data_IF_584566656068
#
_entry.id   IF_584566656068
#
_cell.length_a   1.000
_cell.length_b   1.000
_cell.length_c   1.000
_cell.angle_alpha   90.00
_cell.angle_beta   90.00
_cell.angle_gamma   90.00
#
_symmetry.space_group_name_H-M   'P 1'
#
loop_
_entity.id
_entity.type
_entity.pdbx_description
1 polymer ?
#
# COMPACT_ATOMS: atom_id res chain seq x y z
N UNK A 1 38.96 -26.27 -65.30
CA UNK A 1 37.86 -25.67 -66.34
C UNK A 1 36.71 -24.52 -65.44
N UNK A 2 36.86 -23.24 -66.00
CA UNK A 2 35.47 -22.56 -65.59
C UNK A 2 34.95 -22.35 -64.69
N UNK A 3 34.44 -21.33 -63.80
CA UNK A 3 34.59 -19.77 -63.39
C UNK A 3 33.96 -19.38 -62.56
N UNK A 4 34.15 -18.26 -61.70
CA UNK A 4 33.65 -17.53 -60.98
C UNK A 4 32.24 -16.92 -61.38
N UNK A 5 30.95 -16.89 -60.33
CA UNK A 5 30.42 -15.71 -60.36
C UNK A 5 29.36 -15.83 -58.78
N UNK A 6 29.45 -15.16 -57.73
CA UNK A 6 28.19 -14.82 -57.11
C UNK A 6 27.43 -13.88 -57.79
N UNK A 7 26.03 -14.26 -57.62
CA UNK A 7 24.83 -13.03 -58.31
C UNK A 7 23.64 -13.61 -57.14
N UNK A 8 23.21 -12.83 -56.69
CA UNK A 8 22.18 -12.66 -56.02
C UNK A 8 21.37 -12.22 -56.60
N UNK A 9 19.51 -13.13 -56.86
CA UNK A 9 18.28 -12.59 -56.58
C UNK A 9 17.71 -11.57 -58.45
N UNK A 10 17.02 -11.96 -58.95
CA UNK A 10 15.58 -11.52 -58.00
C UNK A 10 14.26 -12.53 -58.68
N UNK A 11 13.40 -13.18 -59.08
CA UNK A 11 12.22 -11.82 -59.11
C UNK A 11 11.12 -12.14 -58.72
N UNK A 12 9.94 -11.15 -58.14
CA UNK A 12 9.03 -11.50 -57.36
C UNK A 12 8.22 -11.81 -58.63
N UNK A 13 7.16 -13.07 -58.43
CA UNK A 13 6.09 -13.09 -58.84
C UNK A 13 4.56 -13.09 -58.09
N UNK A 14 3.53 -12.04 -58.61
CA UNK A 14 2.60 -11.75 -58.42
C UNK A 14 1.76 -12.84 -57.78
N UNK A 15 0.74 -12.69 -56.79
CA UNK A 15 -0.79 -13.15 -56.67
C UNK A 15 -1.80 -12.36 -55.98
N UNK A 16 -1.67 -11.11 -57.29
CA UNK A 16 -3.22 -9.67 -56.88
C UNK A 16 -4.26 -10.78 -56.66
N UNK A 17 -4.79 -11.27 -55.07
CA UNK A 17 -5.85 -11.70 -54.99
C UNK A 17 -6.69 -10.83 -54.15
N UNK A 18 -7.69 -9.97 -54.36
CA UNK A 18 -8.28 -9.13 -54.23
C UNK A 18 -8.99 -9.51 -52.88
N UNK A 19 -8.74 -9.20 -52.13
CA UNK A 19 -10.05 -9.21 -50.80
C UNK A 19 -9.52 -8.24 -49.31
N UNK A 20 -10.58 -7.14 -49.63
CA UNK A 20 -10.68 -6.21 -48.50
C UNK A 20 -10.24 -6.14 -47.24
N UNK A 21 -9.00 -4.99 -46.71
CA UNK A 21 -9.05 -5.38 -45.42
C UNK A 21 -10.04 -4.57 -44.80
N UNK A 22 -10.68 -5.46 -44.04
CA UNK A 22 -11.99 -4.94 -43.29
C UNK A 22 -10.35 -4.40 -41.91
N UNK A 23 -9.81 -3.30 -41.83
CA UNK A 23 -9.33 -2.56 -40.85
C UNK A 23 -10.47 -2.60 -40.03
N UNK A 24 -10.35 -3.49 -38.75
CA UNK A 24 -10.64 -3.64 -37.16
C UNK A 24 -10.29 -2.70 -36.78
N UNK A 25 -10.40 -1.02 -37.03
CA UNK A 25 -9.97 -0.12 -35.82
C UNK A 25 -10.55 -0.65 -34.47
N UNK A 26 -10.06 -1.30 -33.99
CA UNK A 26 -9.93 -1.54 -32.06
C UNK A 26 -9.31 0.02 -31.56
N UNK A 27 -10.04 0.42 -31.61
CA UNK A 27 -10.22 1.74 -30.65
C UNK A 27 -9.64 1.05 -29.30
N UNK A 28 -8.56 0.78 -28.96
CA UNK A 28 -7.95 1.03 -27.60
C UNK A 28 -8.33 1.85 -26.93
N UNK A 29 -9.34 2.02 -26.13
CA UNK A 29 -9.67 3.28 -25.00
C UNK A 29 -8.53 2.54 -24.05
N UNK A 30 -7.25 3.08 -24.35
CA UNK A 30 -6.59 3.39 -23.11
C UNK A 30 -7.36 4.23 -21.81
N UNK A 31 -8.31 3.59 -21.03
CA UNK A 31 -8.81 4.78 -19.92
C UNK A 31 -7.63 4.80 -19.26
N UNK A 32 -7.22 6.34 -19.28
CA UNK A 32 -5.82 6.74 -18.57
C UNK A 32 -6.60 6.83 -17.30
N UNK A 33 -6.47 5.53 -16.28
CA UNK A 33 -7.00 5.29 -14.87
C UNK A 33 -6.21 6.54 -14.49
N UNK A 34 -7.05 7.70 -14.53
CA UNK A 34 -6.36 9.21 -13.80
C UNK A 34 -6.72 8.31 -11.97
N UNK A 35 -5.35 8.40 -11.90
CA UNK A 35 -5.46 7.99 -10.04
C UNK A 35 -5.02 8.90 -9.66
N UNK A 36 -6.09 9.14 -8.62
CA UNK A 36 -5.98 10.47 -7.74
C UNK A 36 -5.57 10.33 -6.31
N UNK A 37 -4.85 11.30 -6.04
CA UNK A 37 -3.63 11.38 -5.48
C UNK A 37 -3.86 12.11 -4.63
N UNK A 38 -3.95 11.49 -3.14
CA UNK A 38 -4.11 12.22 -2.10
C UNK A 38 -2.68 12.24 -1.08
N UNK A 39 -2.41 13.87 -0.68
CA UNK A 39 -1.34 14.18 -0.25
C UNK A 39 -1.57 14.49 1.32
N UNK A 40 -0.54 13.75 2.00
CA UNK A 40 -0.83 13.54 3.74
C UNK A 40 0.88 13.16 3.99
N UNK A 41 0.98 13.40 5.53
CA UNK A 41 2.16 12.91 5.86
C UNK A 41 1.76 11.86 7.10
N UNK A 42 3.26 11.50 7.59
CA UNK A 42 3.30 10.36 8.91
C UNK A 42 3.50 11.85 10.28
N UNK A 43 3.23 11.44 11.03
CA UNK A 43 3.59 11.65 12.07
C UNK A 43 3.61 10.89 13.21
N UNK A 44 4.58 11.17 14.60
CA UNK A 44 4.65 10.23 15.76
C UNK A 44 3.44 10.45 16.81
N UNK A 45 3.08 11.43 16.84
CA UNK A 45 2.11 12.07 18.06
C UNK A 45 1.29 13.38 17.19
N UNK A 46 0.97 13.85 18.34
CA UNK A 46 -0.14 14.99 18.11
C UNK A 46 0.02 15.96 17.88
N UNK A 47 1.31 16.59 18.84
CA UNK A 47 2.46 17.48 19.03
C UNK A 47 3.22 17.77 17.53
N UNK A 48 3.77 16.74 16.87
CA UNK A 48 4.67 16.72 16.11
C UNK A 48 3.60 17.21 14.45
N UNK A 49 2.38 16.70 14.88
CA UNK A 49 1.32 17.18 13.40
C UNK A 49 1.10 18.53 13.99
N UNK A 50 0.58 19.21 15.15
CA UNK A 50 0.05 20.41 15.52
C UNK A 50 1.19 21.31 14.87
N UNK A 51 2.78 21.13 15.60
CA UNK A 51 3.92 21.72 14.82
C UNK A 51 3.55 21.99 13.23
N UNK A 52 3.56 21.03 12.37
CA UNK A 52 3.86 21.59 11.33
C UNK A 52 2.16 21.99 10.51
N UNK A 53 0.72 21.86 11.45
CA UNK A 53 -0.06 22.57 11.40
C UNK A 53 -1.43 22.85 12.02
N UNK A 54 -0.56 23.81 12.25
CA UNK A 54 -1.17 25.04 13.89
C UNK A 54 -2.59 25.12 13.53
N UNK A 55 -2.96 25.87 12.33
CA UNK A 55 -4.11 25.92 11.70
C UNK A 55 -5.35 24.79 12.16
N UNK A 56 -4.54 23.12 12.18
CA UNK A 56 -5.51 22.00 12.72
C UNK A 56 -5.29 21.64 13.28
N UNK A 57 -4.95 22.40 14.65
CA UNK A 57 -4.11 21.23 15.72
C UNK A 57 -5.34 20.87 16.70
N UNK A 58 -6.69 21.49 16.65
CA UNK A 58 -7.53 20.27 16.85
C UNK A 58 -7.89 18.92 16.06
N UNK A 59 -7.90 18.99 14.98
CA UNK A 59 -8.18 17.86 14.43
C UNK A 59 -6.96 16.87 14.55
N UNK A 60 -6.09 17.70 14.25
CA UNK A 60 -4.44 16.95 15.04
C UNK A 60 -4.46 15.76 16.15
N UNK A 61 -5.18 16.38 16.76
CA UNK A 61 -5.26 15.51 18.06
C UNK A 61 -6.71 14.64 18.07
N UNK A 62 -7.52 14.72 17.23
CA UNK A 62 -8.86 13.99 17.31
C UNK A 62 -8.30 12.93 16.26
N UNK A 63 -7.24 13.25 15.09
CA UNK A 63 -6.85 12.10 14.28
C UNK A 63 -5.52 11.14 14.92
N UNK A 64 -5.17 11.70 15.72
CA UNK A 64 -4.50 10.93 16.87
C UNK A 64 -5.18 9.91 17.51
N UNK A 65 -5.78 10.53 18.52
CA UNK A 65 -6.78 9.24 19.16
C UNK A 65 -7.26 8.51 18.41
N UNK A 66 -8.05 8.71 17.05
CA UNK A 66 -8.86 8.11 16.14
C UNK A 66 -7.84 6.79 15.93
N UNK A 67 -6.59 7.22 15.62
CA UNK A 67 -5.66 6.16 15.09
C UNK A 67 -5.12 5.74 15.90
N UNK A 68 -5.04 6.08 17.23
CA UNK A 68 -4.59 4.69 18.58
C UNK A 68 -5.73 3.95 18.80
N UNK A 69 -7.31 4.23 18.60
CA UNK A 69 -8.19 3.32 18.56
C UNK A 69 -8.13 2.61 17.65
N UNK A 70 -8.05 2.86 16.67
CA UNK A 70 -8.29 2.12 15.55
C UNK A 70 -6.13 1.08 15.36
N UNK A 71 -5.55 1.15 15.38
CA UNK A 71 -4.34 0.33 15.63
C UNK A 71 -4.91 -0.72 16.57
N UNK A 72 -5.59 -0.56 17.96
CA UNK A 72 -5.57 -1.81 18.55
C UNK A 72 -6.82 -2.38 17.98
N UNK A 73 -7.81 -1.82 16.95
CA UNK A 73 -8.82 -3.25 16.44
C UNK A 73 -8.02 -3.43 14.88
N UNK A 74 -7.14 -2.73 14.29
CA UNK A 74 -6.85 -3.43 12.51
C UNK A 74 -5.71 -4.04 12.71
N UNK A 75 -4.65 -3.86 13.88
CA UNK A 75 -3.51 -3.97 14.13
C UNK A 75 -3.29 -5.38 13.99
N UNK A 76 -1.94 -6.21 14.04
CA UNK A 76 -1.54 -7.52 13.65
C UNK A 76 -1.80 -8.36 14.63
N UNK A 77 -2.23 -9.17 15.29
CA UNK A 77 -2.47 -9.78 16.29
C UNK A 77 -1.44 -10.87 16.61
N UNK A 78 -0.36 -11.39 17.54
CA UNK A 78 0.46 -12.28 17.49
C UNK A 78 0.30 -13.16 18.50
N UNK A 79 0.75 -14.47 18.44
CA UNK A 79 0.15 -15.42 19.99
C UNK A 79 1.75 -15.26 20.74
N UNK A 80 2.42 -14.85 20.65
CA UNK A 80 3.80 -14.57 21.35
C UNK A 80 4.79 -13.37 21.09
N UNK A 81 4.96 -12.92 22.51
CA UNK A 81 5.81 -11.54 22.22
C UNK A 81 7.16 -11.16 20.98
N UNK A 82 7.07 -12.71 21.10
CA UNK A 82 8.96 -12.53 20.27
C UNK A 82 8.12 -12.47 18.68
N UNK A 83 7.54 -12.94 18.12
CA UNK A 83 6.69 -13.04 17.08
C UNK A 83 6.20 -11.79 16.33
N UNK A 84 5.63 -10.89 17.37
CA UNK A 84 5.15 -9.82 17.07
C UNK A 84 7.07 -8.93 16.95
N UNK A 85 7.84 -9.21 18.13
CA UNK A 85 9.38 -8.38 18.15
C UNK A 85 9.81 -8.50 17.16
N UNK A 86 9.97 -9.69 16.46
CA UNK A 86 10.66 -10.05 15.28
C UNK A 86 10.21 -9.50 13.68
N UNK A 87 8.83 -8.93 14.09
CA UNK A 87 8.29 -8.25 13.09
C UNK A 87 8.88 -6.91 12.99
N UNK A 88 8.13 -6.19 14.11
CA UNK A 88 8.05 -4.83 14.42
C UNK A 88 9.65 -4.22 14.99
N UNK A 89 9.74 -4.32 16.17
CA UNK A 89 11.43 -4.10 16.58
C UNK A 89 11.31 -4.94 18.21
N UNK A 90 12.51 -4.92 19.01
CA UNK A 90 12.48 -5.22 19.71
C UNK A 90 11.90 -4.22 20.91
N UNK A 91 10.80 -4.50 22.01
CA UNK A 91 10.18 -3.53 22.64
C UNK A 91 9.23 -2.68 21.41
N UNK A 92 8.64 -3.28 21.06
CA UNK A 92 7.22 -2.40 19.97
C UNK A 92 6.26 -3.14 20.09
N UNK A 93 6.18 -4.36 21.16
CA UNK A 93 4.98 -4.97 20.99
C UNK A 93 4.56 -4.76 22.41
N UNK A 94 3.25 -5.22 22.69
CA UNK A 94 2.33 -5.15 24.06
C UNK A 94 1.22 -6.06 23.82
N UNK A 95 0.62 -6.63 25.36
CA UNK A 95 -0.25 -7.51 25.44
C UNK A 95 -1.61 -7.00 25.55
N UNK A 96 -2.24 -7.08 24.43
CA UNK A 96 -3.99 -6.66 24.37
C UNK A 96 -4.91 -7.85 25.21
N UNK A 97 -5.14 -7.28 26.84
CA UNK A 97 -6.06 -8.66 27.27
C UNK A 97 -7.62 -8.88 26.44
N UNK A 98 -8.01 -7.76 25.46
CA UNK A 98 -9.48 -7.54 24.73
C UNK A 98 -9.04 -8.84 23.68
N UNK A 99 -7.77 -8.96 22.71
CA UNK A 99 -7.77 -9.60 21.83
C UNK A 99 -6.81 -11.05 22.42
N UNK A 100 -7.04 -11.21 23.69
CA UNK A 100 -5.30 -12.04 24.14
C UNK A 100 -4.40 -12.46 23.24
N UNK A 101 -3.88 -10.98 22.44
CA UNK A 101 -2.82 -11.30 21.41
C UNK A 101 -1.80 -10.20 21.78
N UNK A 102 -0.60 -10.48 21.08
CA UNK A 102 0.36 -9.37 21.16
C UNK A 102 0.27 -8.69 19.76
N UNK A 103 0.10 -7.33 20.30
CA UNK A 103 -0.13 -6.25 19.00
C UNK A 103 1.16 -5.39 19.47
N UNK A 104 2.22 -4.88 17.64
CA UNK A 104 2.71 -3.90 18.03
C UNK A 104 1.95 -2.44 18.38
N UNK A 105 2.79 -1.54 18.91
CA UNK A 105 2.53 -0.25 19.15
C UNK A 105 2.49 0.34 17.77
N UNK A 106 1.66 1.18 17.60
CA UNK A 106 2.11 2.52 16.51
C UNK A 106 2.74 2.95 16.51
N UNK A 107 3.54 3.18 15.23
CA UNK A 107 4.86 3.65 15.19
C UNK A 107 4.76 5.44 14.40
N UNK A 108 3.77 5.70 14.08
CA UNK A 108 3.34 7.16 13.80
C UNK A 108 1.56 6.92 13.41
N UNK A 109 0.94 7.95 12.80
CA UNK A 109 -0.23 8.05 12.39
C UNK A 109 -0.34 8.64 11.02
N UNK A 110 -0.94 8.62 9.89
CA UNK A 110 -0.78 9.31 8.51
C UNK A 110 -2.29 10.10 8.74
N UNK A 111 -1.85 11.38 8.54
CA UNK A 111 -2.90 12.29 8.52
C UNK A 111 -3.11 13.10 7.21
N UNK A 112 -4.10 13.22 6.42
CA UNK A 112 -4.37 14.07 5.83
C UNK A 112 -5.50 14.95 5.85
N UNK A 113 -5.72 15.85 5.12
CA UNK A 113 -6.96 17.12 4.80
C UNK A 113 -7.48 17.15 3.12
N UNK A 114 -6.37 16.23 2.58
CA UNK A 114 -7.02 16.31 1.23
C UNK A 114 -7.70 15.12 0.60
N UNK A 115 -8.81 15.32 0.97
CA UNK A 115 -10.09 14.58 0.52
C UNK A 115 -10.83 14.54 -0.47
N UNK A 116 -10.44 15.32 -1.27
CA UNK A 116 -11.13 15.56 -2.55
C UNK A 116 -11.46 14.17 -3.22
N UNK A 117 -10.50 13.45 -3.37
CA UNK A 117 -10.72 11.51 -3.65
C UNK A 117 -11.65 11.17 -3.31
N UNK A 118 -11.91 11.26 -1.97
CA UNK A 118 -12.60 10.52 -1.16
C UNK A 118 -14.07 10.73 -0.76
N UNK A 119 -14.49 10.16 -2.30
CA UNK A 119 -15.73 10.15 -2.09
C UNK A 119 -16.75 9.64 -1.15
N UNK A 120 -17.84 10.15 -0.74
CA UNK A 120 -18.59 10.14 0.34
C UNK A 120 -18.15 10.39 1.74
N UNK A 121 -17.47 10.95 1.53
CA UNK A 121 -16.18 10.73 2.97
C UNK A 121 -16.36 12.23 3.70
N UNK A 122 -17.35 11.85 5.09
CA UNK A 122 -17.63 13.43 5.62
C UNK A 122 -16.79 13.58 6.68
N UNK A 123 -15.62 13.24 6.87
CA UNK A 123 -14.68 14.25 8.21
C UNK A 123 -13.86 15.04 7.33
N UNK A 124 -13.52 16.20 7.90
CA UNK A 124 -12.12 17.03 7.59
C UNK A 124 -11.12 16.73 7.29
N UNK A 125 -10.98 15.29 8.35
CA UNK A 125 -9.48 14.90 7.78
C UNK A 125 -9.45 13.06 7.96
N UNK A 126 -8.41 12.57 7.73
CA UNK A 126 -8.15 10.82 7.27
C UNK A 126 -7.06 10.62 7.92
N UNK A 127 -7.27 9.77 8.97
CA UNK A 127 -6.42 9.25 9.57
C UNK A 127 -6.31 7.57 9.62
N UNK A 128 -5.06 7.19 9.54
CA UNK A 128 -5.05 5.49 10.18
C UNK A 128 -3.51 5.58 10.83
N UNK A 129 -3.22 4.53 11.62
CA UNK A 129 -2.32 4.11 12.63
C UNK A 129 -1.20 3.75 11.40
N UNK A 130 -0.16 4.31 11.15
CA UNK A 130 1.14 3.48 10.72
C UNK A 130 2.06 2.95 11.59
N UNK A 131 2.58 1.87 10.68
CA UNK A 131 3.35 0.33 12.34
C UNK A 131 5.25 0.66 11.00
N UNK A 132 5.88 1.32 11.87
CA UNK A 132 7.23 0.83 10.86
C UNK A 132 7.44 -0.74 11.30
N UNK A 133 7.69 -1.55 9.34
CA UNK A 133 8.69 -2.59 9.70
C UNK A 133 10.14 -2.31 9.06
N UNK A 134 10.93 -2.77 9.40
CA UNK A 134 12.14 -2.96 8.91
C UNK A 134 12.70 -1.09 8.99
N UNK A 135 12.69 -1.04 7.74
CA UNK A 135 13.15 0.63 7.05
C UNK A 135 12.11 1.38 6.55
N UNK A 136 10.88 0.98 6.74
CA UNK A 136 9.74 1.91 6.39
C UNK A 136 8.19 1.72 7.27
N UNK A 137 7.53 2.55 6.90
CA UNK A 137 6.37 2.62 7.59
C UNK A 137 4.47 2.28 6.35
N UNK A 138 4.36 0.93 7.50
CA UNK A 138 3.34 0.49 7.05
C UNK A 138 1.45 0.74 7.67
N UNK A 139 0.85 0.86 6.73
CA UNK A 139 -0.60 0.57 7.41
C UNK A 139 -1.27 -0.56 8.38
N UNK A 140 -2.19 -0.37 8.98
CA UNK A 140 -2.85 -1.53 9.51
C UNK A 140 -3.61 -2.78 8.44
N UNK A 141 -3.00 -2.43 7.18
CA UNK A 141 -3.50 -3.42 5.68
C UNK A 141 -2.22 -3.72 5.44
N UNK A 142 -1.62 -3.09 5.05
CA UNK A 142 -0.01 -3.65 4.83
C UNK A 142 0.49 -3.01 3.72
N UNK A 143 -0.59 -1.93 3.76
CA UNK A 143 0.07 -0.91 2.26
C UNK A 143 1.74 -0.20 2.79
N UNK A 144 2.72 -0.08 2.00
CA UNK A 144 4.03 0.30 2.11
C UNK A 144 3.39 2.14 1.94
N UNK A 145 4.13 2.79 2.79
CA UNK A 145 3.97 4.57 2.91
C UNK A 145 5.60 5.13 2.66
N UNK A 146 6.22 4.52 2.26
CA UNK A 146 7.64 4.53 2.49
C UNK A 146 8.28 4.81 3.71
N UNK A 147 9.89 5.50 3.75
CA UNK A 147 11.00 5.19 4.95
C UNK A 147 10.67 6.50 5.35
N UNK A 148 9.93 7.77 4.99
CA UNK A 148 10.33 9.18 5.50
C UNK A 148 9.46 9.70 6.37
N UNK A 149 9.51 9.86 7.17
CA UNK A 149 8.34 10.92 7.71
C UNK A 149 8.83 12.76 7.52
N UNK A 150 7.27 13.36 7.90
CA UNK A 150 7.19 15.08 7.75
C UNK A 150 7.23 15.00 6.41
N UNK A 151 7.85 14.83 5.63
CA UNK A 151 7.77 14.53 4.27
C UNK A 151 5.99 14.13 3.94
N UNK A 152 5.34 14.75 2.87
CA UNK A 152 4.22 14.82 1.96
C UNK A 152 4.93 13.12 1.39
N UNK A 153 4.04 12.09 1.46
CA UNK A 153 3.52 10.83 1.02
C UNK A 153 2.18 11.00 0.33
N UNK A 154 2.33 10.99 -1.07
CA UNK A 154 1.48 11.48 -2.32
C UNK A 154 1.30 10.10 -2.38
N UNK A 155 -0.26 9.56 -2.44
CA UNK A 155 -0.94 8.17 -2.21
C UNK A 155 -2.31 7.99 -3.36
N UNK A 156 -2.67 6.79 -3.60
CA UNK A 156 -3.55 6.76 -4.37
C UNK A 156 -4.80 6.73 -3.29
N UNK A 157 -5.45 7.38 -3.71
CA UNK A 157 -6.93 7.20 -2.84
C UNK A 157 -7.21 6.32 -2.35
N UNK A 158 -7.43 5.28 -3.11
CA UNK A 158 -8.22 3.98 -3.74
C UNK A 158 -7.13 3.13 -2.50
N UNK A 159 -5.99 3.09 -2.25
CA UNK A 159 -4.93 2.34 -1.36
C UNK A 159 -5.31 3.20 0.06
N UNK A 160 -5.48 3.89 0.61
CA UNK A 160 -6.34 4.27 1.59
C UNK A 160 -7.62 4.12 2.00
N UNK A 161 -8.31 3.92 1.24
CA UNK A 161 -9.91 3.13 1.14
C UNK A 161 -9.90 1.91 1.51
N UNK A 162 -9.11 1.11 2.18
CA UNK A 162 -9.32 -0.37 2.12
C UNK A 162 -8.52 -0.52 3.54
N UNK A 163 -8.75 -0.19 4.68
CA UNK A 163 -8.76 -0.21 6.06
C UNK A 163 -10.12 -1.71 6.59
N UNK A 164 -9.71 -2.66 6.51
CA UNK A 164 -10.66 -3.95 6.85
C UNK A 164 -9.48 -5.41 6.94
N UNK A 165 -8.28 -5.42 6.47
CA UNK A 165 -7.71 -6.29 6.46
C UNK A 165 -7.09 -6.30 7.26
N UNK A 166 -6.47 -7.15 8.56
CA UNK A 166 -5.48 -7.25 9.46
C UNK A 166 -3.87 -7.25 8.20
N UNK A 167 -2.89 -6.46 8.83
CA UNK A 167 -1.76 -6.08 8.18
C UNK A 167 -1.26 -8.44 8.34
N UNK A 168 -1.28 -8.99 9.27
CA UNK A 168 -1.13 -10.70 9.34
C UNK A 168 -1.68 -11.72 8.06
N UNK A 169 -2.85 -10.57 7.41
CA UNK A 169 -3.46 -11.85 6.65
C UNK A 169 -3.24 -11.18 5.43
N UNK A 170 -2.60 -10.12 5.38
CA UNK A 170 -1.83 -9.60 3.86
C UNK A 170 -0.42 -10.20 3.90
N UNK A 171 -0.01 -10.42 5.09
CA UNK A 171 1.25 -10.68 5.02
C UNK A 171 1.44 -12.23 5.21
N UNK A 172 0.42 -13.05 6.06
CA UNK A 172 0.67 -14.38 5.00
C UNK A 172 0.39 -14.77 4.10
N UNK A 173 0.01 -14.29 3.10
CA UNK A 173 -0.11 -14.90 1.81
C UNK A 173 1.37 -14.57 0.67
N UNK A 174 2.13 -14.10 1.29
CA UNK A 174 3.40 -13.68 0.29
C UNK A 174 4.54 -12.51 0.70
N UNK A 175 4.71 -12.62 2.13
CA UNK A 175 5.57 -11.37 2.25
C UNK A 175 6.14 -11.90 3.56
N UNK A 176 5.79 -13.01 5.11
CA UNK A 176 6.79 -12.97 6.36
C UNK A 176 6.46 -14.48 5.84
N UNK A 177 7.64 -15.03 6.55
CA UNK A 177 7.83 -16.59 6.15
C UNK A 177 7.41 -17.18 7.13
N UNK A 178 6.92 -18.54 6.51
CA UNK A 178 7.13 -19.42 7.12
C UNK A 178 6.29 -20.11 8.53
N UNK A 179 6.02 -19.22 9.05
CA UNK A 179 5.26 -19.67 10.45
C UNK A 179 3.48 -20.08 10.54
N UNK A 180 3.45 -21.17 9.43
CA UNK A 180 2.16 -22.15 9.70
C UNK A 180 3.07 -23.06 9.24
N UNK A 181 3.86 -23.74 10.21
CA UNK A 181 4.64 -25.02 10.16
C UNK A 181 3.45 -25.57 10.52
N UNK A 182 2.76 -26.91 8.95
CA UNK A 182 2.02 -28.02 9.13
C UNK A 182 1.75 -28.29 10.72
N UNK A 183 0.33 -27.70 10.59
CA UNK A 183 -0.52 -28.73 11.40
C UNK A 183 -0.97 -29.69 10.74
N UNK A 184 -0.21 -31.14 11.28
CA UNK A 184 0.14 -32.55 10.80
C UNK A 184 -1.64 -32.89 10.44
N UNK A 185 -1.47 -33.70 9.90
CA UNK A 185 -2.72 -34.27 9.57
C UNK A 185 -2.34 -35.61 10.15
N UNK A 186 -3.09 -36.08 11.44
CA UNK A 186 -3.67 -37.17 12.34
C UNK A 186 -5.03 -37.57 12.18
#
# INVERSE_FOLDING_TARGET
MKRSSNVQRPSMEKAIGKAFPFVMFGTFMVFSQYESKTEGAIYLDSNECKNNNPEQAEECELAYQEAVAEAERTGPKYKTERECEYDFREDDCYYSSRYFSYIPRMGGYYYSTDLDDFDGYKKRYYSQPMYRYKKGYYSGSGQFFGSHRITPVTLASTSLKKGGGTIGSVMSRGGFGKAVSSSRGG
#
